data_IF_068564842523
#
_entry.id   IF_068564842523
#
_cell.length_a   1.000
_cell.length_b   1.000
_cell.length_c   1.000
_cell.angle_alpha   90.00
_cell.angle_beta   90.00
_cell.angle_gamma   90.00
#
_symmetry.space_group_name_H-M   'P 1'
#
loop_
_entity.id
_entity.type
_entity.pdbx_description
1 polymer ?
#
# COMPACT_ATOMS: atom_id res chain seq x y z
N UNK A 1 39.30 54.93 -43.12
CA UNK A 1 39.23 56.43 -43.56
C UNK A 1 37.75 56.29 -44.89
N UNK A 2 36.68 56.96 -44.96
CA UNK A 2 35.43 57.01 -45.58
C UNK A 2 34.35 55.32 -45.70
N UNK A 3 33.39 55.23 -45.12
CA UNK A 3 32.07 55.64 -44.58
C UNK A 3 31.24 55.74 -46.26
N UNK A 4 30.68 54.74 -46.22
CA UNK A 4 29.19 54.70 -46.79
C UNK A 4 27.96 54.69 -46.00
N UNK A 5 27.04 55.21 -45.88
CA UNK A 5 25.63 55.62 -45.26
C UNK A 5 25.05 55.96 -46.60
N UNK A 6 23.85 55.93 -46.61
CA UNK A 6 22.33 55.28 -46.26
C UNK A 6 21.33 54.52 -47.04
N UNK A 7 20.84 53.49 -46.65
CA UNK A 7 19.47 53.27 -47.53
C UNK A 7 18.89 51.91 -47.47
N UNK A 8 17.43 52.12 -47.24
CA UNK A 8 16.83 50.87 -46.79
C UNK A 8 16.39 49.74 -46.03
N UNK A 9 15.45 49.72 -45.44
CA UNK A 9 14.29 48.54 -44.63
C UNK A 9 15.12 47.49 -44.36
N UNK A 10 14.70 47.08 -43.14
CA UNK A 10 13.58 46.36 -43.19
C UNK A 10 13.40 45.92 -41.15
N UNK A 11 12.51 46.39 -40.69
CA UNK A 11 11.88 46.51 -39.34
C UNK A 11 10.84 45.29 -39.24
N UNK A 12 12.10 44.29 -38.41
CA UNK A 12 11.27 43.16 -37.96
C UNK A 12 11.34 43.00 -36.80
N UNK A 13 10.61 43.53 -35.44
CA UNK A 13 10.50 43.54 -34.63
C UNK A 13 9.93 42.18 -34.47
N UNK A 14 11.28 41.03 -33.09
CA UNK A 14 11.10 40.54 -32.61
C UNK A 14 9.92 40.08 -31.48
N UNK A 15 9.03 40.31 -30.83
CA UNK A 15 8.30 40.78 -29.46
C UNK A 15 8.11 38.91 -29.34
N UNK A 16 8.85 38.63 -28.50
CA UNK A 16 8.60 37.53 -28.31
C UNK A 16 8.31 37.77 -26.43
N UNK A 17 6.68 37.13 -26.57
CA UNK A 17 6.36 37.46 -24.59
C UNK A 17 4.80 36.27 -24.83
N UNK A 18 5.34 35.65 -23.54
CA UNK A 18 4.68 34.84 -22.69
C UNK A 18 3.51 33.91 -22.87
N UNK A 19 4.18 32.87 -23.34
CA UNK A 19 2.85 31.85 -23.20
C UNK A 19 2.86 31.58 -21.79
N UNK A 20 1.36 32.47 -20.77
CA UNK A 20 1.25 32.13 -20.03
C UNK A 20 1.07 30.59 -19.86
N UNK A 21 1.37 29.91 -19.79
CA UNK A 21 0.75 27.77 -19.00
C UNK A 21 -0.33 27.74 -18.02
N UNK A 22 -1.87 27.94 -18.51
CA UNK A 22 -2.43 27.51 -17.35
C UNK A 22 -2.35 26.55 -17.25
N UNK A 23 -1.52 26.06 -16.36
CA UNK A 23 -1.14 24.62 -15.51
C UNK A 23 -2.39 24.78 -14.68
N UNK A 24 -3.56 24.00 -14.85
CA UNK A 24 -4.66 23.82 -14.51
C UNK A 24 -4.36 22.46 -13.68
N UNK A 25 -4.35 22.29 -12.44
CA UNK A 25 -3.63 21.66 -11.60
C UNK A 25 -5.13 20.79 -11.66
N UNK A 26 -5.42 19.83 -12.27
CA UNK A 26 -6.51 19.21 -12.18
C UNK A 26 -6.26 18.10 -10.84
N UNK A 27 -6.86 18.98 -9.81
CA UNK A 27 -7.09 18.03 -8.48
C UNK A 27 -8.73 17.35 -8.69
N UNK A 28 -8.67 16.54 -9.38
CA UNK A 28 -9.62 16.08 -9.32
C UNK A 28 -10.36 15.56 -7.97
N UNK A 29 -10.74 15.72 -7.39
CA UNK A 29 -11.06 15.27 -5.83
C UNK A 29 -11.82 13.85 -6.31
N UNK A 30 -10.82 12.97 -6.31
CA UNK A 30 -11.52 12.01 -6.48
C UNK A 30 -12.40 11.47 -5.32
N UNK A 31 -14.12 11.72 -5.70
CA UNK A 31 -14.72 11.53 -4.70
C UNK A 31 -14.93 10.09 -4.13
N UNK A 32 -15.05 10.04 -2.79
CA UNK A 32 -14.66 8.50 -2.71
C UNK A 32 -16.32 7.68 -2.66
N UNK A 33 -15.82 6.57 -2.66
CA UNK A 33 -17.10 5.91 -3.55
C UNK A 33 -18.21 5.46 -2.20
N UNK A 34 -17.59 5.34 -0.85
CA UNK A 34 -18.10 5.16 0.75
C UNK A 34 -19.42 6.68 0.42
N UNK A 35 -18.90 7.90 -0.17
CA UNK A 35 -19.17 9.23 0.20
C UNK A 35 -20.48 9.02 -0.31
N UNK A 36 -20.81 8.35 -1.67
CA UNK A 36 -21.44 8.44 -2.89
C UNK A 36 -22.77 7.17 -2.57
N UNK A 37 -22.96 6.32 -1.70
CA UNK A 37 -23.56 5.37 -1.33
C UNK A 37 -23.82 5.26 0.06
N UNK A 38 -25.54 5.62 0.36
CA UNK A 38 -25.76 5.96 1.28
C UNK A 38 -25.31 3.96 2.56
N UNK A 39 -25.79 3.54 1.98
CA UNK A 39 -25.68 1.90 2.44
C UNK A 39 -24.33 1.70 2.51
N UNK A 40 -23.50 1.46 1.32
CA UNK A 40 -22.25 1.42 1.69
C UNK A 40 -21.15 2.23 2.57
N UNK A 41 -22.48 3.85 3.16
CA UNK A 41 -21.32 4.29 4.11
C UNK A 41 -21.78 3.96 5.80
N UNK A 42 -23.08 3.09 5.36
CA UNK A 42 -23.54 2.88 7.38
C UNK A 42 -23.04 1.64 7.14
N UNK A 43 -22.73 0.54 6.17
CA UNK A 43 -21.94 -0.23 6.51
C UNK A 43 -20.36 -0.04 7.19
N UNK A 44 -19.67 0.81 6.33
CA UNK A 44 -18.76 1.21 6.47
C UNK A 44 -18.43 1.71 7.46
N UNK A 45 -18.99 2.74 8.88
CA UNK A 45 -19.46 2.87 9.58
C UNK A 45 -19.78 1.84 10.59
N UNK A 46 -20.28 0.71 10.21
CA UNK A 46 -21.18 -0.06 11.14
C UNK A 46 -19.60 -1.31 11.87
N UNK A 47 -18.94 -1.12 10.43
CA UNK A 47 -17.83 -1.89 10.08
C UNK A 47 -16.79 -1.41 11.23
N UNK A 48 -15.70 -0.07 10.90
CA UNK A 48 -15.18 0.44 11.28
C UNK A 48 -15.51 0.66 13.14
N UNK A 49 -16.84 0.66 13.57
CA UNK A 49 -17.57 0.85 14.51
C UNK A 49 -17.26 -0.67 15.55
N UNK A 50 -17.04 -1.98 14.62
CA UNK A 50 -17.08 -3.41 15.30
C UNK A 50 -15.65 -2.97 15.20
N UNK A 51 -14.62 -2.87 14.87
CA UNK A 51 -13.22 -3.15 14.45
C UNK A 51 -12.52 -1.93 15.67
N UNK A 52 -13.37 -1.44 16.48
CA UNK A 52 -12.89 0.18 17.11
C UNK A 52 -12.87 -0.94 18.45
N UNK A 53 -13.69 -1.44 18.50
CA UNK A 53 -13.66 -2.55 19.93
C UNK A 53 -13.03 -3.16 20.23
N UNK A 54 -11.98 -3.34 19.28
CA UNK A 54 -10.69 -4.44 19.75
C UNK A 54 -11.30 -6.40 19.29
N UNK A 55 -10.19 -7.08 19.30
CA UNK A 55 -10.30 -8.34 19.17
C UNK A 55 -10.18 -9.12 20.28
N UNK A 56 -10.96 -10.10 20.06
CA UNK A 56 -12.17 -10.62 19.63
C UNK A 56 -13.46 -10.10 20.10
N UNK A 57 -13.83 -9.10 18.97
CA UNK A 57 -15.10 -8.67 18.82
C UNK A 57 -16.81 -9.15 18.28
N UNK A 58 -17.91 -9.74 18.95
CA UNK A 58 -18.42 -10.19 17.92
C UNK A 58 -18.81 -9.63 16.47
N UNK A 59 -18.94 -10.17 15.35
CA UNK A 59 -18.64 -9.92 14.31
C UNK A 59 -17.68 -8.89 13.58
N UNK A 60 -16.25 -9.54 14.04
CA UNK A 60 -15.02 -9.16 13.43
C UNK A 60 -15.08 -9.57 12.17
N UNK A 61 -14.80 -10.81 11.64
CA UNK A 61 -14.97 -11.65 10.49
C UNK A 61 -16.03 -10.92 9.52
N UNK A 62 -17.21 -10.46 9.50
CA UNK A 62 -17.99 -9.44 9.01
C UNK A 62 -17.22 -8.43 8.61
N UNK A 63 -17.06 -7.57 9.84
CA UNK A 63 -16.66 -5.99 9.67
C UNK A 63 -15.24 -5.91 9.04
N UNK A 64 -14.54 -6.71 8.96
CA UNK A 64 -13.14 -7.08 7.93
C UNK A 64 -13.50 -7.31 6.48
N UNK A 65 -14.65 -8.31 6.25
CA UNK A 65 -15.04 -8.47 5.28
C UNK A 65 -15.68 -7.10 4.44
N UNK A 66 -16.36 -6.39 5.04
CA UNK A 66 -16.60 -5.18 4.65
C UNK A 66 -15.90 -3.68 4.11
N UNK A 67 -14.33 -4.11 5.76
CA UNK A 67 -13.66 -2.33 5.55
C UNK A 67 -13.02 -2.41 4.38
N UNK A 68 -12.75 -3.40 3.67
CA UNK A 68 -11.62 -2.86 2.79
C UNK A 68 -12.57 -2.23 1.67
N UNK A 69 -13.85 -2.37 1.33
CA UNK A 69 -14.46 -1.97 0.53
C UNK A 69 -14.46 -0.08 0.77
N UNK A 70 -13.77 0.27 2.11
CA UNK A 70 -14.59 1.72 2.36
C UNK A 70 -13.16 2.54 2.26
N UNK A 71 -13.18 3.08 1.34
CA UNK A 71 -12.80 4.19 1.18
C UNK A 71 -11.51 5.04 2.11
N UNK A 72 -13.17 5.81 2.61
CA UNK A 72 -12.81 6.58 3.88
C UNK A 72 -12.45 5.97 4.98
N UNK A 73 -13.18 4.96 5.53
CA UNK A 73 -13.31 4.38 7.11
C UNK A 73 -11.99 3.23 6.94
N UNK A 74 -11.37 2.67 6.43
CA UNK A 74 -10.43 1.34 6.41
C UNK A 74 -9.54 1.46 6.76
N UNK A 75 -8.34 2.92 6.14
CA UNK A 75 -7.29 3.33 6.36
C UNK A 75 -7.14 3.42 8.46
N UNK A 76 -7.65 4.41 8.74
CA UNK A 76 -7.59 3.90 10.17
C UNK A 76 -7.98 2.75 11.37
N UNK A 77 -9.03 2.16 10.73
CA UNK A 77 -9.99 0.92 11.07
C UNK A 77 -8.91 -0.19 10.95
N UNK A 78 -8.25 -0.39 10.31
CA UNK A 78 -6.90 -0.79 9.83
C UNK A 78 -5.68 -1.09 10.74
N UNK A 79 -5.33 0.13 10.58
CA UNK A 79 -4.37 1.04 11.50
C UNK A 79 -4.42 0.46 12.99
N UNK A 80 -5.86 0.69 13.63
CA UNK A 80 -5.84 0.81 14.83
C UNK A 80 -5.58 -0.96 15.35
N UNK A 81 -5.99 -1.80 14.44
CA UNK A 81 -6.00 -3.28 14.35
C UNK A 81 -4.27 -3.84 14.46
N UNK A 82 -3.75 -3.12 13.36
CA UNK A 82 -2.20 -3.51 13.70
C UNK A 82 -1.73 -2.50 14.82
N UNK A 83 -2.19 -1.97 15.44
CA UNK A 83 -1.38 -1.45 16.54
C UNK A 83 -1.00 -2.17 17.74
N UNK A 84 -2.15 -3.34 17.76
CA UNK A 84 -2.58 -4.76 18.53
C UNK A 84 -2.63 -6.29 17.87
N UNK A 85 -1.98 -6.30 16.62
CA UNK A 85 -2.48 -7.53 16.05
C UNK A 85 -2.90 -8.53 16.10
N UNK A 86 -4.14 -9.49 16.08
CA UNK A 86 -4.41 -10.63 16.60
C UNK A 86 -3.28 -11.48 16.40
N UNK A 87 -3.11 -12.33 17.40
CA UNK A 87 -2.27 -13.85 18.01
C UNK A 87 -3.08 -14.80 17.54
N UNK A 88 -4.04 -15.04 17.24
CA UNK A 88 -5.25 -15.98 16.65
C UNK A 88 -4.57 -15.79 15.01
N UNK A 89 -4.36 -16.89 14.03
CA UNK A 89 -4.00 -17.41 13.11
C UNK A 89 -5.03 -17.04 12.37
N UNK A 90 -6.22 -17.39 12.27
CA UNK A 90 -7.60 -16.99 11.40
C UNK A 90 -7.64 -15.71 11.17
N UNK A 91 -7.79 -15.05 12.82
CA UNK A 91 -7.93 -13.43 13.00
C UNK A 91 -6.93 -12.43 11.83
N UNK A 92 -5.52 -13.27 12.50
CA UNK A 92 -4.65 -12.15 11.39
C UNK A 92 -4.73 -12.56 10.06
N UNK A 93 -4.95 -13.65 9.37
CA UNK A 93 -5.32 -13.93 8.22
C UNK A 93 -6.09 -13.00 7.61
N UNK A 94 -7.42 -12.81 8.28
CA UNK A 94 -8.47 -11.82 8.00
C UNK A 94 -7.95 -10.28 8.29
N UNK A 95 -7.35 -10.03 9.04
CA UNK A 95 -6.25 -8.84 9.12
C UNK A 95 -5.53 -8.27 7.56
N UNK A 96 -4.70 -9.82 7.42
CA UNK A 96 -3.53 -9.56 6.30
C UNK A 96 -4.58 -8.87 4.80
N UNK A 97 -5.39 -9.75 4.72
CA UNK A 97 -6.17 -9.80 3.67
C UNK A 97 -7.25 -8.58 3.33
N UNK A 98 -8.08 -8.14 4.47
CA UNK A 98 -8.41 -6.51 4.66
C UNK A 98 -7.31 -5.98 4.11
N UNK A 99 -5.89 -5.75 4.45
CA UNK A 99 -5.16 -4.64 4.68
C UNK A 99 -4.24 -4.72 3.24
N UNK A 100 -4.14 -6.07 2.72
CA UNK A 100 -3.26 -6.19 1.35
C UNK A 100 -4.56 -5.34 0.23
N UNK A 101 -5.56 -5.72 0.69
CA UNK A 101 -6.59 -4.72 -0.35
C UNK A 101 -6.89 -2.89 -0.05
N UNK A 102 -6.31 -2.49 0.90
CA UNK A 102 -6.56 -1.22 1.10
C UNK A 102 -5.22 0.00 0.93
N UNK A 103 -5.52 0.87 -0.31
CA UNK A 103 -3.81 1.60 -0.81
C UNK A 103 -4.04 2.45 -0.05
N UNK A 104 -3.98 2.66 1.42
CA UNK A 104 -3.43 3.83 2.04
C UNK A 104 -2.32 4.00 3.03
N UNK A 105 -1.88 5.22 2.99
CA UNK A 105 -0.49 4.79 3.78
C UNK A 105 -0.45 4.73 5.12
N UNK A 106 -1.36 5.06 5.76
CA UNK A 106 -1.46 4.48 7.56
C UNK A 106 -1.72 2.90 7.78
N UNK A 107 -2.01 2.21 6.72
CA UNK A 107 -1.74 0.58 6.67
C UNK A 107 -0.60 0.25 6.03
N UNK A 108 0.40 1.07 5.77
CA UNK A 108 1.99 1.05 4.91
C UNK A 108 2.44 1.18 6.00
N UNK A 109 2.36 2.44 6.93
CA UNK A 109 3.01 2.78 8.11
C UNK A 109 3.19 1.73 9.47
N UNK A 110 1.81 0.99 8.94
CA UNK A 110 1.58 -0.14 10.49
C UNK A 110 2.07 -1.39 10.12
N UNK A 111 2.17 -1.54 8.97
CA UNK A 111 2.91 -2.90 8.18
C UNK A 111 3.98 -3.04 8.29
N UNK A 112 4.86 -1.40 8.35
CA UNK A 112 6.27 -1.42 7.79
C UNK A 112 6.48 -1.33 9.51
N UNK A 113 6.28 -0.57 10.40
CA UNK A 113 6.34 -1.32 12.05
C UNK A 113 6.43 -2.36 12.17
N UNK A 114 5.23 -3.05 12.31
CA UNK A 114 5.17 -4.24 12.58
C UNK A 114 6.17 -5.14 12.28
N UNK A 115 6.75 -5.03 10.50
CA UNK A 115 7.68 -6.58 9.94
C UNK A 115 8.95 -6.18 10.80
N UNK A 116 9.21 -4.43 10.93
CA UNK A 116 10.87 -4.11 11.09
C UNK A 116 11.29 -4.68 12.33
N UNK A 117 10.15 -4.12 12.97
CA UNK A 117 10.59 -4.51 14.70
C UNK A 117 10.97 -5.71 14.89
N UNK A 118 11.78 -6.68 15.70
CA UNK A 118 12.28 -7.52 15.91
C UNK A 118 11.51 -7.96 17.59
N UNK A 119 10.66 -7.04 18.42
CA UNK A 119 9.92 -7.49 19.59
C UNK A 119 8.45 -7.94 19.33
N UNK A 120 8.16 -7.74 17.78
CA UNK A 120 6.55 -8.09 17.16
C UNK A 120 6.90 -9.69 17.10
N UNK A 121 5.46 -10.44 17.32
CA UNK A 121 5.34 -11.96 17.19
C UNK A 121 5.64 -12.29 15.43
N UNK A 122 6.49 -13.22 15.43
CA UNK A 122 6.82 -13.78 14.29
C UNK A 122 5.88 -13.84 13.10
N UNK A 123 4.93 -14.23 13.37
CA UNK A 123 3.28 -14.27 12.74
C UNK A 123 2.88 -12.91 12.49
N UNK A 124 2.95 -11.99 13.05
CA UNK A 124 2.79 -11.03 12.87
C UNK A 124 3.55 -10.17 11.76
N UNK A 125 4.38 -10.23 12.05
CA UNK A 125 5.53 -9.74 11.29
C UNK A 125 5.48 -10.23 9.70
N UNK A 126 5.46 -11.60 9.44
CA UNK A 126 4.77 -12.65 8.24
C UNK A 126 4.05 -11.65 7.63
N UNK A 127 2.89 -11.32 8.82
CA UNK A 127 1.27 -11.02 8.02
C UNK A 127 1.80 -9.88 7.16
N UNK A 128 2.57 -8.73 7.67
CA UNK A 128 2.80 -7.39 7.81
C UNK A 128 3.68 -7.63 7.15
N UNK A 129 4.49 -8.28 6.17
CA UNK A 129 5.51 -8.86 5.02
C UNK A 129 4.40 -9.00 3.99
N UNK A 130 3.46 -9.38 4.18
CA UNK A 130 2.33 -10.43 2.69
C UNK A 130 1.39 -8.67 2.61
N UNK A 131 1.48 -8.31 3.39
CA UNK A 131 0.80 -6.34 3.26
C UNK A 131 1.29 -5.89 2.15
N UNK A 132 3.03 -5.41 2.98
CA UNK A 132 3.78 -4.84 2.08
C UNK A 132 4.13 -5.16 0.62
N UNK A 133 4.19 -6.49 0.34
CA UNK A 133 4.36 -7.10 -0.39
C UNK A 133 3.39 -6.83 -1.90
N UNK A 134 1.57 -6.92 -1.16
CA UNK A 134 0.96 -6.59 -1.86
C UNK A 134 0.56 -5.35 -2.96
N UNK A 135 1.24 -4.58 -1.88
CA UNK A 135 1.41 -2.72 -2.32
C UNK A 135 2.39 -2.70 -3.28
N UNK A 136 3.21 -3.60 -3.61
CA UNK A 136 4.66 -3.45 -4.58
C UNK A 136 4.05 -4.53 -5.93
N UNK A 137 3.38 -5.66 -5.46
CA UNK A 137 2.46 -6.18 -6.88
C UNK A 137 1.60 -6.69 -5.65
N UNK A 138 0.02 -6.62 -6.94
CA UNK A 138 -0.97 -7.18 -6.04
C UNK A 138 -1.49 -8.73 -6.64
N UNK A 139 -0.67 -9.12 -8.12
CA UNK A 139 -0.87 -10.54 -8.64
C UNK A 139 -0.20 -11.53 -7.52
N UNK A 140 0.43 -11.51 -7.07
CA UNK A 140 1.37 -11.92 -5.82
C UNK A 140 0.85 -12.20 -4.66
N UNK A 141 0.71 -13.44 -4.05
CA UNK A 141 -0.49 -13.82 -2.49
C UNK A 141 0.54 -15.27 -2.41
N UNK A 142 0.95 -15.00 -1.09
CA UNK A 142 1.83 -16.14 -0.88
C UNK A 142 1.19 -16.29 0.80
N UNK A 143 0.58 -17.83 0.60
CA UNK A 143 -0.05 -18.58 1.76
C UNK A 143 1.28 -18.37 3.12
N UNK A 144 0.97 -18.61 4.16
CA UNK A 144 1.51 -18.28 5.75
C UNK A 144 2.62 -19.58 5.83
N UNK A 145 1.83 -20.72 5.33
CA UNK A 145 2.71 -21.52 5.31
C UNK A 145 3.88 -21.73 4.49
N UNK A 146 3.82 -20.98 3.46
CA UNK A 146 5.02 -21.17 2.59
C UNK A 146 5.82 -20.39 2.85
N UNK A 147 5.70 -19.55 3.73
CA UNK A 147 7.06 -18.49 4.58
C UNK A 147 7.35 -18.79 5.56
N UNK A 148 6.54 -19.71 6.78
CA UNK A 148 7.13 -20.07 7.78
C UNK A 148 8.22 -21.31 7.96
N UNK A 149 7.99 -22.24 6.67
CA UNK A 149 9.53 -23.12 6.24
C UNK A 149 9.96 -22.69 5.34
N UNK A 150 11.35 -22.86 5.84
CA UNK A 150 12.58 -22.38 5.01
C UNK A 150 13.06 -23.94 4.28
N UNK A 151 11.91 -24.43 3.23
CA UNK A 151 12.10 -25.61 2.79
C UNK A 151 13.20 -25.55 0.89
N UNK A 152 14.32 -25.96 1.01
CA UNK A 152 14.80 -25.97 -0.44
C UNK A 152 14.02 -26.39 -1.56
N UNK A 153 12.80 -26.84 -1.56
CA UNK A 153 12.14 -27.82 -2.46
C UNK A 153 10.81 -26.66 -2.82
N UNK A 154 10.51 -25.63 -2.08
CA UNK A 154 9.46 -24.82 -2.11
C UNK A 154 9.84 -23.52 -3.14
N UNK A 155 10.87 -24.05 -4.32
CA UNK A 155 11.01 -22.88 -5.58
C UNK A 155 9.71 -22.46 -6.04
N UNK A 156 8.67 -23.68 -5.68
CA UNK A 156 7.63 -23.37 -6.36
C UNK A 156 6.78 -22.80 -4.89
N UNK A 157 6.75 -21.56 -4.68
CA UNK A 157 5.20 -21.32 -3.67
C UNK A 157 4.32 -21.01 -5.05
N UNK A 158 2.92 -21.80 -5.03
CA UNK A 158 2.03 -21.10 -5.95
C UNK A 158 1.96 -20.28 -5.40
N UNK A 159 2.10 -18.84 -6.40
CA UNK A 159 1.75 -17.41 -5.82
C UNK A 159 0.76 -17.49 -6.90
N UNK A 160 -0.21 -17.46 -6.40
CA UNK A 160 -2.02 -17.41 -7.63
C UNK A 160 -2.08 -16.51 -8.13
N UNK A 161 -2.01 -15.93 -9.85
CA UNK A 161 -1.75 -15.09 -10.30
C UNK A 161 -3.77 -14.95 -9.98
N UNK A 162 -4.31 -14.70 -8.92
CA UNK A 162 -5.25 -14.04 -8.88
C UNK A 162 -5.64 -13.18 -8.23
N UNK A 163 -5.00 -11.82 -9.04
CA UNK A 163 -4.90 -10.58 -8.48
C UNK A 163 -5.45 -9.76 -7.52
N UNK A 164 -5.15 -9.27 -6.64
CA UNK A 164 -5.94 -8.63 -5.24
C UNK A 164 -6.84 -7.32 -5.71
N UNK A 165 -7.75 -7.11 -5.86
CA UNK A 165 -8.34 -6.06 -5.80
C UNK A 165 -8.15 -5.00 -4.95
N UNK A 166 -7.66 -3.80 -5.09
CA UNK A 166 -7.54 -2.63 -4.70
C UNK A 166 -8.16 -1.93 -4.49
N UNK A 167 -8.88 -1.25 -3.26
CA UNK A 167 -9.24 0.17 -3.66
C UNK A 167 -8.22 1.14 -2.84
N UNK A 168 -8.20 2.27 -3.52
CA UNK A 168 -7.22 3.23 -2.42
C UNK A 168 -8.09 4.64 -1.20
N UNK A 169 -7.35 4.21 -0.73
CA UNK A 169 -7.98 4.65 0.20
C UNK A 169 -7.60 6.08 0.52
N UNK A 170 -8.36 7.10 1.55
CA UNK A 170 -8.32 8.40 1.74
C UNK A 170 -6.91 9.34 1.48
N UNK A 171 -5.86 8.21 2.60
CA UNK A 171 -4.32 9.02 1.87
C UNK A 171 -4.10 7.95 1.22
N UNK A 172 -3.92 8.13 -0.43
CA UNK A 172 -3.33 6.96 -1.24
C UNK A 172 -1.71 6.45 -0.96
N UNK A 173 -1.27 5.42 -1.06
CA UNK A 173 0.14 5.00 -0.54
C UNK A 173 0.82 5.78 -2.49
N UNK A 174 2.09 6.60 -1.98
CA UNK A 174 2.84 7.19 -3.29
C UNK A 174 3.71 6.13 -3.86
N UNK A 175 4.56 6.36 -4.64
CA UNK A 175 5.97 5.92 -5.31
C UNK A 175 7.41 5.80 -4.37
N UNK A 176 7.02 7.22 -3.85
CA UNK A 176 7.88 6.91 -2.63
C UNK A 176 8.20 5.82 -2.01
N UNK A 177 6.56 5.80 -1.27
CA UNK A 177 6.16 4.32 -0.67
C UNK A 177 6.12 3.04 -0.83
N UNK A 178 6.41 2.95 -2.36
CA UNK A 178 6.54 1.48 -3.06
C UNK A 178 8.09 1.44 -3.20
N UNK A 179 9.26 2.70 -3.28
CA UNK A 179 10.56 2.73 -3.13
C UNK A 179 10.78 1.94 -1.66
N UNK A 180 10.34 2.35 -0.66
CA UNK A 180 10.45 2.41 0.68
C UNK A 180 10.13 0.84 1.53
N UNK A 181 9.39 0.21 0.53
CA UNK A 181 8.61 -1.03 0.89
C UNK A 181 9.74 -1.96 0.37
N UNK A 182 10.27 -1.85 -1.21
CA UNK A 182 11.05 -2.73 -1.44
C UNK A 182 12.60 -2.44 -0.88
N UNK A 183 12.71 -1.43 0.07
CA UNK A 183 14.39 -1.29 0.52
C UNK A 183 14.13 -2.04 1.66
N UNK A 184 12.62 -1.82 2.43
CA UNK A 184 12.60 -2.32 3.62
C UNK A 184 12.51 -3.94 3.46
N UNK A 185 12.17 -4.51 2.62
CA UNK A 185 11.94 -6.25 2.13
C UNK A 185 13.24 -6.66 2.29
N UNK A 186 14.12 -5.96 0.96
CA UNK A 186 15.61 -5.94 1.01
C UNK A 186 16.41 -5.94 2.08
N UNK A 187 16.32 -5.10 2.78
CA UNK A 187 17.12 -5.51 4.07
C UNK A 187 16.89 -6.56 5.20
N UNK A 188 15.19 -6.51 4.95
CA UNK A 188 14.75 -7.90 6.15
C UNK A 188 15.53 -8.93 5.68
N UNK A 189 15.03 -9.31 4.14
CA UNK A 189 15.73 -10.27 3.71
C UNK A 189 17.64 -10.69 4.07
N UNK A 190 18.05 -9.63 3.82
CA UNK A 190 20.05 -9.55 3.97
C UNK A 190 20.05 -9.60 5.49
N UNK A 191 19.74 -9.10 6.59
CA UNK A 191 19.80 -9.07 7.69
C UNK A 191 19.34 -9.12 8.63
N UNK A 192 17.87 -9.75 8.86
CA UNK A 192 17.10 -9.96 9.86
C UNK A 192 17.75 -10.72 10.53
N UNK A 193 17.62 -10.82 11.96
CA UNK A 193 17.90 -11.57 13.29
C UNK A 193 17.18 -13.13 13.13
N UNK A 194 16.37 -12.89 12.52
CA UNK A 194 15.38 -14.05 12.73
C UNK A 194 15.25 -14.49 11.21
N UNK A 195 15.91 -16.61 11.46
CA UNK A 195 16.44 -16.88 10.05
C UNK A 195 14.95 -16.87 9.00
N UNK A 196 13.59 -17.28 9.85
CA UNK A 196 12.29 -17.36 9.10
C UNK A 196 11.90 -15.86 8.73
N UNK A 197 11.84 -14.75 9.56
CA UNK A 197 12.31 -13.67 8.24
C UNK A 197 12.78 -13.19 7.25
N UNK A 198 13.82 -13.27 7.62
CA UNK A 198 14.78 -13.12 6.10
C UNK A 198 14.66 -14.44 4.78
N UNK A 199 13.84 -15.20 5.34
CA UNK A 199 13.44 -16.15 4.57
C UNK A 199 12.32 -15.93 3.94
N UNK A 200 11.35 -15.50 4.42
CA UNK A 200 10.14 -14.62 4.06
C UNK A 200 10.49 -13.38 3.48
N UNK A 201 11.11 -12.84 3.72
CA UNK A 201 11.33 -11.56 2.96
C UNK A 201 12.29 -11.68 1.56
N UNK A 202 12.81 -12.47 1.99
CA UNK A 202 13.82 -13.40 0.46
C UNK A 202 12.68 -13.60 -0.89
N UNK A 203 11.83 -14.35 -0.53
CA UNK A 203 10.69 -14.41 -1.54
C UNK A 203 9.96 -13.90 -2.23
N UNK A 204 10.30 -12.13 -1.79
CA UNK A 204 9.25 -11.05 -2.00
C UNK A 204 10.82 -10.30 -2.96
N UNK A 205 11.40 -10.80 -3.51
CA UNK A 205 13.25 -9.99 -4.01
C UNK A 205 13.29 -10.31 -5.07
N UNK A 206 12.17 -11.24 -6.02
CA UNK A 206 12.83 -11.62 -7.60
C UNK A 206 12.35 -10.66 -8.52
N UNK A 207 13.58 -10.08 -9.13
CA UNK A 207 13.10 -9.30 -10.44
C UNK A 207 12.58 -9.94 -11.80
N UNK A 208 11.38 -9.85 -11.40
CA UNK A 208 10.06 -9.88 -12.92
C UNK A 208 9.24 -9.07 -12.14
N UNK A 209 9.32 -8.43 -11.43
CA UNK A 209 8.79 -7.09 -10.65
C UNK A 209 9.50 -6.07 -10.06
#
# INVERSE_FOLDING_TARGET
>A
MSACRPGSICLRTVLALALLGSASSRARAQRLTESQDVHLRNDCRLAAQTLSKGHPAPKTDWALSIIFRCDESAGPALQALWATPPSDSVALEQLVEASARMLDHRVYLSASTIASSSGNAQSARIGALRVLASFVDAEFYYYPVQLLRPSADSTHGVAYSHGISQVVGAQPITSADVLSIRILIKTLALSDPNPVIRFAAGRFRSPGY
#
